data_IF_531034134557
#
_entry.id   IF_531034134557
#
_cell.length_a   1.000
_cell.length_b   1.000
_cell.length_c   1.000
_cell.angle_alpha   90.00
_cell.angle_beta   90.00
_cell.angle_gamma   90.00
#
_symmetry.space_group_name_H-M   'P 1'
#
loop_
_entity.id
_entity.type
_entity.pdbx_description
1 polymer ?
#
# COMPACT_ATOMS: atom_id res chain seq x y z
N UNK A 1 23.32 3.49 6.48
CA UNK A 1 23.97 3.23 4.84
C UNK A 1 24.54 4.29 4.34
N UNK A 2 25.47 4.15 3.71
CA UNK A 2 26.16 5.27 2.68
C UNK A 2 26.40 4.43 1.35
N UNK A 3 24.89 4.07 0.46
CA UNK A 3 24.78 4.11 -0.79
C UNK A 3 24.84 5.04 -1.76
N UNK A 4 25.84 5.09 -2.54
CA UNK A 4 26.17 6.20 -3.46
C UNK A 4 24.99 6.33 -4.50
N UNK A 5 24.87 5.06 -5.26
CA UNK A 5 23.93 5.05 -6.48
C UNK A 5 22.09 5.36 -6.00
N UNK A 6 21.96 6.50 -6.40
CA UNK A 6 20.38 6.99 -6.43
C UNK A 6 19.12 6.29 -6.33
N UNK A 7 19.36 5.26 -7.33
CA UNK A 7 19.15 4.02 -7.35
C UNK A 7 18.39 2.86 -6.44
N UNK A 8 19.79 2.48 -6.53
CA UNK A 8 20.27 1.23 -5.18
C UNK A 8 20.10 1.66 -3.48
N UNK A 9 20.04 2.95 -3.40
CA UNK A 9 19.16 3.67 -2.49
C UNK A 9 17.62 3.54 -2.46
N UNK A 10 17.25 3.77 -3.45
CA UNK A 10 15.51 3.37 -3.25
C UNK A 10 15.02 2.07 -3.58
N UNK A 11 15.81 0.94 -4.09
CA UNK A 11 15.46 -0.07 -3.72
C UNK A 11 15.89 -0.66 -1.95
N UNK A 12 17.18 -0.20 -1.50
CA UNK A 12 17.26 -0.35 0.01
C UNK A 12 16.28 -0.27 0.54
N UNK A 13 15.80 1.13 0.48
CA UNK A 13 14.46 1.70 1.19
C UNK A 13 13.52 1.36 1.15
N UNK A 14 12.73 1.01 0.27
CA UNK A 14 12.10 -0.55 -0.03
C UNK A 14 12.11 -1.48 0.25
N UNK A 15 13.18 -2.24 0.16
CA UNK A 15 13.12 -3.39 1.34
C UNK A 15 13.58 -3.58 2.87
N UNK A 16 13.60 -2.09 3.32
CA UNK A 16 14.00 -1.51 4.76
C UNK A 16 12.21 -1.38 4.68
N UNK A 17 11.50 -0.77 4.17
CA UNK A 17 10.14 -0.45 4.12
C UNK A 17 9.56 -1.81 5.01
N UNK A 18 9.48 -2.49 3.89
CA UNK A 18 9.14 -3.54 3.15
C UNK A 18 9.09 -4.53 4.90
N UNK A 19 10.04 -4.72 5.54
CA UNK A 19 10.81 -5.16 6.55
C UNK A 19 9.83 -4.93 7.83
N UNK A 20 9.74 -3.75 7.93
CA UNK A 20 9.02 -3.07 9.32
C UNK A 20 8.02 -2.94 9.12
N UNK A 21 7.15 -3.32 7.44
CA UNK A 21 6.00 -3.60 7.31
C UNK A 21 5.20 -4.66 8.01
N UNK A 22 6.13 -6.00 7.71
CA UNK A 22 5.49 -7.22 8.16
C UNK A 22 6.10 -7.67 9.32
N UNK A 23 7.29 -6.83 9.90
CA UNK A 23 7.77 -6.99 11.55
C UNK A 23 6.55 -6.83 12.05
N UNK A 24 5.72 -5.31 11.69
CA UNK A 24 4.31 -5.18 12.23
C UNK A 24 3.14 -6.29 12.32
N UNK A 25 3.04 -6.85 10.92
CA UNK A 25 2.08 -7.63 11.28
C UNK A 25 2.19 -8.66 11.90
N UNK A 26 3.53 -9.83 11.76
CA UNK A 26 4.15 -10.56 12.02
C UNK A 26 3.75 -10.29 13.67
N UNK A 27 3.78 -9.24 14.19
CA UNK A 27 3.24 -8.70 15.71
C UNK A 27 2.19 -9.27 15.85
N UNK A 28 1.49 -8.43 15.23
CA UNK A 28 -0.37 -8.21 15.28
C UNK A 28 -0.76 -8.20 13.92
N UNK A 29 -1.28 -9.32 13.65
CA UNK A 29 -2.11 -9.49 11.78
C UNK A 29 -2.81 -8.32 11.86
N UNK A 30 -3.56 -7.85 12.56
CA UNK A 30 -4.80 -6.50 12.24
C UNK A 30 -4.07 -5.25 12.86
N UNK A 31 -2.59 -4.60 12.93
CA UNK A 31 -2.18 -3.88 12.36
C UNK A 31 -2.05 -3.03 10.96
N UNK A 32 -2.58 -1.50 11.19
CA UNK A 32 -2.45 -0.95 9.80
C UNK A 32 -1.44 -0.27 9.65
N UNK A 33 -0.43 0.30 8.75
CA UNK A 33 0.75 0.55 8.13
C UNK A 33 0.14 2.13 7.14
N UNK A 34 1.00 3.17 8.07
CA UNK A 34 0.58 4.34 7.24
C UNK A 34 2.47 5.04 6.70
N UNK A 35 2.74 4.67 5.46
CA UNK A 35 4.00 5.42 4.75
C UNK A 35 3.84 6.63 4.54
N UNK A 36 4.62 7.06 4.39
CA UNK A 36 4.81 8.73 4.38
C UNK A 36 6.23 9.21 2.98
N UNK A 37 5.69 9.30 1.75
CA UNK A 37 6.95 9.39 1.02
C UNK A 37 7.10 11.01 0.51
N UNK A 38 8.06 11.33 -0.30
CA UNK A 38 8.53 12.57 -0.57
C UNK A 38 7.62 13.32 -1.84
N UNK A 39 6.94 12.50 -2.53
CA UNK A 39 6.55 12.57 -3.72
C UNK A 39 5.58 11.76 -4.77
N UNK A 40 4.30 12.36 -5.78
CA UNK A 40 3.95 11.48 -6.21
C UNK A 40 3.52 10.33 -6.56
N UNK A 41 5.07 10.19 -7.41
CA UNK A 41 5.29 9.15 -7.87
C UNK A 41 5.59 8.29 -7.22
N UNK A 42 6.18 8.51 -6.03
CA UNK A 42 7.10 7.42 -5.18
C UNK A 42 5.62 6.94 -4.54
N UNK A 43 4.71 7.14 -4.08
CA UNK A 43 3.24 6.71 -3.45
C UNK A 43 2.97 5.65 -4.31
N UNK A 44 3.58 5.43 -5.34
CA UNK A 44 2.71 4.71 -6.26
C UNK A 44 3.83 3.37 -6.54
N UNK A 45 5.24 3.81 -6.21
CA UNK A 45 6.44 2.78 -7.04
C UNK A 45 6.54 2.43 -5.57
N UNK A 46 6.39 2.92 -4.12
CA UNK A 46 6.64 2.12 -2.93
C UNK A 46 5.66 1.45 -2.63
N UNK A 47 4.21 1.68 -3.27
CA UNK A 47 3.21 0.77 -3.26
C UNK A 47 3.85 -0.73 -4.00
N UNK A 48 3.62 -0.55 -5.31
CA UNK A 48 4.38 -1.81 -5.89
C UNK A 48 4.82 -2.47 -5.56
N UNK A 49 6.52 -1.88 -5.21
CA UNK A 49 7.41 -2.37 -4.76
C UNK A 49 7.24 -3.08 -3.77
N UNK A 50 6.59 -2.55 -2.56
CA UNK A 50 5.44 -3.29 -1.50
C UNK A 50 5.11 -4.60 -1.62
N UNK A 51 4.18 -4.25 -2.82
CA UNK A 51 3.46 -5.61 -3.64
C UNK A 51 4.22 -6.90 -4.04
N UNK A 52 5.26 -6.07 -4.60
CA UNK A 52 6.69 -7.25 -5.06
C UNK A 52 6.78 -8.21 -4.57
N UNK A 53 7.56 -7.29 -3.55
CA UNK A 53 8.29 -8.06 -2.20
C UNK A 53 7.51 -9.02 -1.85
N UNK A 54 6.40 -8.86 -1.37
CA UNK A 54 5.40 -9.55 -0.68
C UNK A 54 5.28 -11.00 -1.59
N UNK A 55 5.16 -10.66 -2.49
CA UNK A 55 4.89 -12.16 -3.81
C UNK A 55 5.91 -12.70 -3.90
N UNK A 56 7.14 -11.99 -4.03
CA UNK A 56 8.53 -12.82 -4.12
C UNK A 56 9.06 -13.23 -2.82
N UNK A 57 8.39 -12.91 -1.67
CA UNK A 57 8.53 -13.47 -0.19
C UNK A 57 7.55 -14.83 0.04
N UNK A 58 6.42 -15.12 -0.61
CA UNK A 58 5.22 -15.66 -0.31
C UNK A 58 4.41 -14.81 0.40
N UNK A 59 4.51 -13.92 1.17
CA UNK A 59 3.88 -13.03 2.16
C UNK A 59 2.69 -12.21 2.16
N UNK A 60 2.01 -12.28 0.77
CA UNK A 60 0.93 -11.69 0.57
C UNK A 60 -0.32 -11.58 1.00
N UNK A 61 -0.35 -12.84 2.33
CA UNK A 61 -1.10 -12.99 2.83
C UNK A 61 -1.42 -12.43 4.48
N UNK A 62 0.26 -11.37 4.45
CA UNK A 62 0.38 -10.56 5.33
C UNK A 62 -0.74 -9.05 5.16
N UNK A 63 -0.57 -8.77 3.97
CA UNK A 63 -1.08 -7.80 3.27
C UNK A 63 -3.03 -7.60 3.37
N UNK A 64 -3.05 -8.84 2.57
CA UNK A 64 -5.02 -9.23 2.57
C UNK A 64 -4.92 -10.56 3.83
N UNK A 65 -5.96 -10.83 4.51
CA UNK A 65 -6.09 -11.84 4.99
C UNK A 65 -7.20 -12.71 4.14
N UNK A 66 -6.61 -13.93 3.77
CA UNK A 66 -6.90 -14.98 3.32
C UNK A 66 -8.46 -15.49 3.77
N UNK A 67 -8.71 -15.27 5.44
CA UNK A 67 -9.55 -16.01 6.06
C UNK A 67 -10.63 -14.39 6.06
N UNK A 68 -10.48 -12.98 5.46
CA UNK A 68 -11.18 -11.96 5.64
C UNK A 68 -11.57 -11.98 3.94
N UNK A 69 -12.70 -13.24 3.81
CA UNK A 69 -13.14 -12.69 1.99
C UNK A 69 -13.95 -11.71 1.93
N UNK A 70 -14.70 -11.20 2.77
CA UNK A 70 -15.36 -9.66 2.57
C UNK A 70 -14.84 -8.59 2.21
N UNK A 71 -13.55 -8.54 3.25
CA UNK A 71 -12.54 -7.62 2.42
C UNK A 71 -11.62 -7.37 1.30
N UNK A 72 -11.51 -8.90 1.18
CA UNK A 72 -11.08 -9.13 -0.38
C UNK A 72 -12.35 -8.97 -1.61
N UNK A 73 -13.70 -9.20 -1.54
CA UNK A 73 -14.67 -9.29 -2.49
C UNK A 73 -14.73 -7.18 -2.04
N UNK A 74 -14.76 -6.87 -1.25
CA UNK A 74 -14.71 -4.96 -1.37
C UNK A 74 -13.52 -4.46 -2.45
N UNK A 75 -12.50 -5.27 -1.83
CA UNK A 75 -11.17 -4.08 -2.33
C UNK A 75 -11.77 -4.58 -3.87
N UNK A 76 -11.77 -5.80 -4.30
CA UNK A 76 -11.70 -6.34 -5.27
C UNK A 76 -12.68 -5.63 -6.45
N UNK A 77 -13.98 -5.26 -5.86
CA UNK A 77 -15.17 -4.55 -6.37
C UNK A 77 -14.63 -3.38 -6.53
N UNK A 78 -14.08 -2.64 -5.63
CA UNK A 78 -13.70 -1.50 -5.66
C UNK A 78 -12.95 -0.74 -6.68
N UNK A 79 -11.71 -1.84 -6.48
CA UNK A 79 -10.83 -1.24 -7.78
C UNK A 79 -11.68 -1.69 -9.47
N UNK A 80 -12.35 -2.23 -9.35
CA UNK A 80 -13.19 -2.96 -10.77
C UNK A 80 -13.91 -1.49 -10.78
N UNK A 81 -14.96 -1.07 -10.63
CA UNK A 81 -15.82 -0.41 -10.52
C UNK A 81 -15.75 0.92 -10.44
N UNK A 82 -15.16 1.24 -8.83
CA UNK A 82 -15.20 2.81 -8.94
C UNK A 82 -13.89 3.63 -8.65
N UNK A 83 -12.75 2.88 -8.49
CA UNK A 83 -11.35 3.74 -8.88
C UNK A 83 -10.88 3.96 -10.35
N UNK A 84 -10.23 5.20 -10.35
CA UNK A 84 -10.63 5.53 -11.67
C UNK A 84 -8.75 5.92 -11.59
N UNK A 85 -7.79 5.85 -10.68
CA UNK A 85 -6.63 5.76 -11.24
C UNK A 85 -6.16 4.24 -11.30
N UNK A 86 -5.12 4.27 -12.66
CA UNK A 86 -5.09 2.71 -12.99
C UNK A 86 -3.88 2.34 -11.97
N UNK A 87 -2.80 3.24 -11.63
CA UNK A 87 -2.22 2.36 -10.36
C UNK A 87 -2.86 1.88 -8.99
N UNK A 88 -3.73 2.63 -8.72
CA UNK A 88 -4.78 2.11 -7.58
C UNK A 88 -5.47 0.80 -8.09
N UNK A 89 -5.66 0.61 -8.81
CA UNK A 89 -6.45 -1.00 -9.73
C UNK A 89 -5.55 -1.67 -8.96
N UNK A 90 -4.22 -1.87 -8.96
CA UNK A 90 -3.50 -2.55 -10.18
C UNK A 90 -2.50 -3.66 -8.10
N UNK A 91 -3.38 -2.30 -6.93
CA UNK A 91 -2.79 -2.57 -5.61
C UNK A 91 -3.69 -3.12 -5.01
N UNK A 92 -4.62 -2.59 -5.01
CA UNK A 92 -6.25 -2.36 -3.81
C UNK A 92 -6.58 -3.60 -4.06
N UNK A 93 -6.69 -4.46 -4.62
CA UNK A 93 -6.91 -5.54 -4.43
C UNK A 93 -6.31 -6.68 -3.30
N UNK A 94 -4.69 -5.94 -3.01
CA UNK A 94 -3.94 -6.21 -2.35
C UNK A 94 -3.63 -5.58 -1.12
N UNK A 95 -4.66 -4.92 -0.53
CA UNK A 95 -4.95 -4.51 0.88
C UNK A 95 -4.12 -3.13 1.23
N UNK A 96 -3.47 -2.69 -0.28
CA UNK A 96 -2.43 -1.85 -0.49
C UNK A 96 -3.27 -0.33 -1.22
N UNK A 97 -3.01 0.51 -0.68
CA UNK A 97 -3.82 1.78 -1.04
C UNK A 97 -2.62 2.95 -1.02
N UNK A 98 -2.59 4.21 -1.68
CA UNK A 98 -1.72 4.89 -2.54
C UNK A 98 -2.81 6.35 -1.72
N UNK A 99 -2.44 7.50 -1.80
CA UNK A 99 -3.15 8.80 -1.26
C UNK A 99 -2.48 9.97 -1.35
N UNK A 100 -2.31 10.59 -2.34
CA UNK A 100 -1.83 11.68 -2.54
C UNK A 100 -2.74 13.09 -3.58
N UNK A 101 -2.40 14.29 -3.75
CA UNK A 101 -3.34 15.42 -4.14
C UNK A 101 -3.08 15.45 -5.41
N UNK A 102 -2.66 14.28 -6.56
CA UNK A 102 -2.88 14.35 -7.54
C UNK A 102 -3.67 13.31 -8.22
N UNK A 103 -4.41 13.17 -7.22
CA UNK A 103 -5.63 11.62 -6.92
C UNK A 103 -7.18 12.42 -7.46
N UNK A 104 -7.63 11.53 -8.10
CA UNK A 104 -9.23 12.53 -8.39
C UNK A 104 -9.97 12.81 -6.83
N UNK A 105 -10.54 13.79 -6.26
CA UNK A 105 -11.19 13.53 -5.00
C UNK A 105 -12.12 12.45 -4.75
N UNK A 106 -12.73 11.46 -6.01
CA UNK A 106 -13.30 9.88 -5.34
C UNK A 106 -12.52 9.41 -4.97
N UNK A 107 -11.55 9.19 -5.48
CA UNK A 107 -10.40 8.25 -5.59
C UNK A 107 -9.85 8.33 -3.98
N UNK A 108 -9.53 9.69 -3.62
CA UNK A 108 -8.76 9.62 -2.39
C UNK A 108 -9.87 9.40 -0.78
N UNK A 109 -11.18 10.09 -1.22
CA UNK A 109 -12.14 9.40 -0.23
C UNK A 109 -12.75 8.32 -0.05
N UNK A 110 -12.36 7.23 -1.34
CA UNK A 110 -12.67 5.83 -0.98
C UNK A 110 -11.48 5.43 -0.50
N UNK A 111 -10.29 5.63 -0.86
CA UNK A 111 -9.20 5.14 -0.16
C UNK A 111 -8.91 5.27 1.47
N UNK A 112 -9.35 6.99 1.93
CA UNK A 112 -9.38 7.03 2.94
C UNK A 112 -10.95 6.48 3.86
N UNK A 113 -11.74 6.23 3.18
CA UNK A 113 -12.99 5.07 4.03
C UNK A 113 -12.47 3.59 4.11
N UNK A 114 -12.19 3.02 2.45
CA UNK A 114 -11.17 1.97 2.97
C UNK A 114 -10.31 1.65 3.61
N UNK A 115 -9.02 2.33 4.08
CA UNK A 115 -8.22 2.29 5.26
C UNK A 115 -8.75 2.86 6.80
N UNK A 116 -9.56 3.88 6.72
CA UNK A 116 -10.50 3.87 8.25
C UNK A 116 -11.35 2.37 8.52
N UNK A 117 -11.83 1.65 7.92
CA UNK A 117 -12.26 0.27 7.88
C UNK A 117 -11.47 -0.82 7.94
N UNK A 118 -10.58 -0.45 7.58
CA UNK A 118 -9.60 -1.57 8.09
C UNK A 118 -9.38 -2.73 6.80
N UNK A 119 -10.04 -2.47 5.61
CA UNK A 119 -9.86 -3.13 4.69
C UNK A 119 -8.09 -2.61 3.97
N UNK A 120 -8.00 -1.33 3.81
CA UNK A 120 -6.81 -1.48 3.23
C UNK A 120 -5.46 -1.53 4.84
N UNK A 121 -4.86 -2.38 4.73
CA UNK A 121 -3.56 -2.82 5.70
C UNK A 121 -2.59 -1.83 5.35
N UNK A 122 -1.97 -1.64 4.53
CA UNK A 122 -0.92 -0.16 3.97
C UNK A 122 -1.06 0.72 3.07
N UNK A 123 -0.80 1.97 3.73
CA UNK A 123 -1.43 3.04 2.81
C UNK A 123 0.30 4.34 2.58
N UNK A 124 0.17 4.27 1.40
CA UNK A 124 1.31 5.04 0.58
C UNK A 124 1.01 6.69 0.57
N UNK A 125 1.59 7.55 1.17
CA UNK A 125 1.12 8.68 1.34
C UNK A 125 1.29 9.96 1.00
N UNK A 126 1.66 11.10 0.89
CA UNK A 126 2.39 12.41 0.85
C UNK A 126 2.23 12.92 2.02
N UNK A 127 3.27 13.76 2.45
CA UNK A 127 2.75 14.44 3.98
C UNK A 127 1.73 15.00 4.25
N UNK A 128 0.80 15.68 2.66
CA UNK A 128 -0.35 16.19 3.10
C UNK A 128 -1.55 15.53 3.65
N UNK A 129 -1.43 13.93 4.15
CA UNK A 129 -2.51 13.37 4.83
C UNK A 129 -2.45 13.60 5.78
N UNK A 130 -1.08 14.08 6.54
CA UNK A 130 -0.84 14.32 8.11
C UNK A 130 -1.40 15.33 9.00
#
# INVERSE_FOLDING_TARGET
LTEKKAMKRFQLMNEICYEKITASFKRNINDQVLVFVHTRNETQKTAEAIKELAAENDELHLLVDDDNLEAKEILQSEAESSVKHAGLKEILPFGIGIHHAGMTRHDRNLVEDLFMNKYIKVLVSTATLA
#
